data_IF_172600399866
#
_entry.id   IF_172600399866
#
_cell.length_a   1.000
_cell.length_b   1.000
_cell.length_c   1.000
_cell.angle_alpha   90.00
_cell.angle_beta   90.00
_cell.angle_gamma   90.00
#
_symmetry.space_group_name_H-M   'P 1'
#
loop_
_entity.id
_entity.type
_entity.pdbx_description
1 polymer ?
#
# COMPACT_ATOMS: atom_id res chain seq x y z
N UNK A 1 16.14 18.25 -1.09
CA UNK A 1 14.79 18.44 -0.47
C UNK A 1 14.26 18.81 -1.50
N UNK A 2 12.47 18.44 -1.56
CA UNK A 2 11.38 18.17 -2.23
C UNK A 2 11.01 19.88 -1.47
N UNK A 3 11.01 20.67 -2.53
CA UNK A 3 10.21 22.07 -2.40
C UNK A 3 9.24 21.63 -2.13
N UNK A 4 8.64 22.67 -1.61
CA UNK A 4 7.02 22.69 -0.53
C UNK A 4 6.15 22.86 -1.83
N UNK A 5 5.12 22.16 -1.90
CA UNK A 5 4.10 22.61 -3.27
C UNK A 5 3.73 23.49 -2.72
N UNK A 6 3.02 24.55 -3.99
CA UNK A 6 2.03 25.33 -3.45
C UNK A 6 1.03 24.76 -2.11
N UNK A 7 1.11 25.88 -1.07
CA UNK A 7 -0.27 25.53 -0.35
C UNK A 7 -1.04 23.89 -0.16
N UNK A 8 -1.00 23.21 0.70
CA UNK A 8 -1.54 21.74 0.50
C UNK A 8 -3.60 22.09 0.31
N UNK A 9 -3.50 21.24 -0.86
CA UNK A 9 -5.65 21.47 -1.20
C UNK A 9 -5.63 20.30 0.06
N UNK A 10 -5.36 19.67 0.22
CA UNK A 10 -6.58 18.08 0.67
C UNK A 10 -5.89 17.78 2.04
N UNK A 11 -4.57 17.93 2.65
CA UNK A 11 -4.01 18.36 3.27
C UNK A 11 -3.81 19.43 4.54
N UNK A 12 -4.01 19.35 6.01
CA UNK A 12 -3.46 20.45 6.53
C UNK A 12 -2.31 20.36 6.78
N UNK A 13 -1.44 21.72 7.01
CA UNK A 13 0.08 21.78 6.77
C UNK A 13 0.31 21.30 8.23
N UNK A 14 -0.09 20.51 9.17
CA UNK A 14 0.26 19.70 10.05
C UNK A 14 0.68 18.30 9.90
N UNK A 15 -0.85 17.57 9.03
CA UNK A 15 -0.63 16.78 8.41
C UNK A 15 0.75 16.69 7.64
N UNK A 16 0.54 17.26 6.88
CA UNK A 16 2.06 17.61 5.62
C UNK A 16 3.33 17.30 6.65
N UNK A 17 3.52 18.32 7.73
CA UNK A 17 4.39 18.25 8.69
C UNK A 17 4.68 16.98 9.25
N UNK A 18 3.69 16.18 9.82
CA UNK A 18 3.61 14.80 10.41
C UNK A 18 3.96 13.91 9.70
N UNK A 19 3.65 13.79 8.03
CA UNK A 19 4.14 12.80 7.28
C UNK A 19 5.94 12.59 7.39
N UNK A 20 6.62 14.58 6.92
CA UNK A 20 7.66 14.87 6.75
C UNK A 20 8.73 14.00 8.24
N UNK A 21 7.96 14.25 9.13
CA UNK A 21 8.84 13.58 10.31
C UNK A 21 8.44 12.44 10.55
N UNK A 22 7.22 12.05 10.68
CA UNK A 22 7.38 10.19 11.03
C UNK A 22 7.14 9.07 9.83
N UNK A 23 6.92 9.98 8.60
CA UNK A 23 6.76 8.97 7.38
C UNK A 23 5.42 8.33 7.14
N UNK A 24 4.45 8.99 7.89
CA UNK A 24 3.21 8.92 7.38
C UNK A 24 2.21 9.56 8.17
N UNK A 25 0.94 9.18 7.56
CA UNK A 25 0.15 9.90 8.08
C UNK A 25 -1.65 9.21 8.05
N UNK A 26 -2.40 8.99 8.79
CA UNK A 26 -3.86 8.60 8.84
C UNK A 26 -4.69 9.53 8.57
N UNK A 27 -5.60 9.08 7.81
CA UNK A 27 -6.93 10.20 7.18
C UNK A 27 -7.78 9.81 7.27
N UNK A 28 -8.48 9.99 8.89
CA UNK A 28 -9.81 9.28 8.90
C UNK A 28 -11.45 9.56 8.68
N UNK A 29 -11.96 9.01 7.77
CA UNK A 29 -13.17 8.75 7.19
C UNK A 29 -13.05 9.54 5.93
N UNK A 30 -12.19 9.08 5.13
CA UNK A 30 -11.52 9.68 3.44
C UNK A 30 -13.25 9.05 3.00
N UNK A 31 -13.37 7.57 3.24
CA UNK A 31 -14.92 7.62 2.48
C UNK A 31 -15.71 7.10 3.90
N UNK A 32 -17.19 7.06 3.88
CA UNK A 32 -18.04 6.87 4.62
C UNK A 32 -18.01 5.39 4.71
N UNK A 33 -18.57 4.89 6.05
CA UNK A 33 -18.77 3.62 6.23
C UNK A 33 -19.44 2.56 5.44
N UNK A 34 -20.81 3.80 4.80
CA UNK A 34 -21.57 2.92 3.57
C UNK A 34 -20.74 2.25 2.22
N UNK A 35 -19.91 3.69 1.97
CA UNK A 35 -18.94 3.17 0.50
C UNK A 35 -17.70 2.15 1.37
N UNK A 36 -17.22 1.87 2.42
CA UNK A 36 -16.09 1.29 2.76
C UNK A 36 -17.35 0.13 2.43
N UNK A 37 -18.07 -0.40 3.20
CA UNK A 37 -19.33 -1.93 2.62
C UNK A 37 -19.39 -2.08 1.41
N UNK A 38 -19.60 -1.22 0.60
CA UNK A 38 -19.37 -1.27 -0.72
C UNK A 38 -18.37 -1.73 -1.17
N UNK A 39 -17.36 -1.04 -1.37
CA UNK A 39 -15.99 -1.95 -1.67
C UNK A 39 -15.49 -2.93 -1.13
N UNK A 40 -15.87 -3.19 0.32
CA UNK A 40 -15.91 -4.68 0.71
C UNK A 40 -16.59 -5.94 0.29
N UNK A 41 -17.75 -5.44 -0.13
CA UNK A 41 -18.53 -6.83 -1.12
C UNK A 41 -17.51 -6.67 -2.52
N UNK A 42 -17.88 -5.98 -2.76
CA UNK A 42 -17.19 -5.42 -4.35
C UNK A 42 -15.84 -6.30 -4.36
N UNK A 43 -14.71 -6.49 -3.40
CA UNK A 43 -13.71 -7.03 -3.09
C UNK A 43 -13.85 -8.79 -2.50
N UNK A 44 -14.73 -9.07 -1.77
CA UNK A 44 -15.30 -10.54 -1.55
C UNK A 44 -15.66 -10.87 -2.71
N UNK A 45 -16.82 -10.18 -3.60
CA UNK A 45 -16.88 -11.27 -4.53
C UNK A 45 -16.05 -11.41 -6.13
N UNK A 46 -15.12 -10.42 -5.96
CA UNK A 46 -14.08 -10.75 -6.69
C UNK A 46 -13.29 -11.78 -6.51
N UNK A 47 -12.99 -11.62 -5.17
CA UNK A 47 -12.19 -12.96 -4.43
C UNK A 47 -12.92 -13.86 -4.84
N UNK A 48 -14.02 -14.36 -4.52
CA UNK A 48 -14.56 -15.34 -4.73
C UNK A 48 -14.74 -15.68 -6.26
N UNK A 49 -14.84 -15.06 -7.06
CA UNK A 49 -14.71 -15.29 -8.22
C UNK A 49 -13.37 -15.87 -8.71
N UNK A 50 -12.26 -14.97 -8.04
CA UNK A 50 -10.88 -15.57 -8.87
C UNK A 50 -10.90 -16.87 -7.86
N UNK A 51 -11.00 -17.17 -6.97
CA UNK A 51 -10.92 -18.55 -6.43
C UNK A 51 -11.80 -19.40 -7.31
N UNK A 52 -12.74 -19.55 -7.62
CA UNK A 52 -13.54 -20.20 -8.02
C UNK A 52 -12.87 -20.85 -9.75
N UNK A 53 -12.16 -19.56 -10.25
CA UNK A 53 -11.20 -20.02 -11.47
C UNK A 53 -9.58 -20.42 -11.37
N UNK A 54 -9.68 -20.12 -10.09
CA UNK A 54 -8.21 -20.59 -9.85
C UNK A 54 -7.38 -20.00 -10.11
N UNK A 55 -7.70 -18.16 -10.10
CA UNK A 55 -6.77 -17.64 -10.74
C UNK A 55 -6.68 -16.77 -9.71
N UNK A 56 -6.24 -17.23 -8.26
CA UNK A 56 -6.08 -16.86 -7.23
C UNK A 56 -4.59 -16.83 -6.79
N UNK A 57 -3.19 -16.02 -6.89
CA UNK A 57 -2.09 -16.01 -6.58
C UNK A 57 -2.10 -15.78 -4.77
N UNK A 58 -1.97 -17.02 -4.43
CA UNK A 58 -2.89 -17.32 -2.63
C UNK A 58 -0.96 -16.82 -1.99
N UNK A 59 -0.15 -17.14 -2.75
CA UNK A 59 1.63 -17.81 -2.28
C UNK A 59 2.22 -16.40 -1.92
N UNK A 60 2.17 -15.19 -2.01
CA UNK A 60 2.75 -14.01 -1.55
C UNK A 60 2.85 -13.83 0.35
N UNK A 61 3.76 -14.19 0.89
CA UNK A 61 4.42 -14.17 2.08
C UNK A 61 4.25 -15.22 3.00
N UNK A 62 3.31 -15.86 3.20
CA UNK A 62 3.23 -17.56 3.73
C UNK A 62 3.50 -18.79 3.40
N UNK A 63 3.71 -18.98 1.90
CA UNK A 63 4.47 -20.04 1.99
C UNK A 63 6.11 -20.17 1.68
N UNK A 64 6.92 -18.90 2.38
CA UNK A 64 8.08 -18.60 2.06
C UNK A 64 8.64 -18.18 3.44
N UNK A 65 7.56 -17.71 4.36
CA UNK A 65 8.17 -17.45 5.45
C UNK A 65 8.14 -18.62 6.22
N UNK A 66 8.48 -19.39 6.66
CA UNK A 66 8.77 -20.48 7.85
C UNK A 66 9.02 -20.06 8.88
N UNK A 67 8.49 -18.62 9.51
CA UNK A 67 9.13 -18.01 10.78
C UNK A 67 8.26 -18.00 11.27
N UNK A 68 6.28 -18.58 11.00
CA UNK A 68 5.33 -18.48 12.05
C UNK A 68 4.54 -19.20 10.97
N UNK A 69 3.61 -20.08 11.71
CA UNK A 69 2.40 -21.23 11.46
C UNK A 69 2.11 -21.80 10.25
N UNK A 70 1.85 -23.27 9.89
CA UNK A 70 1.90 -23.47 8.97
C UNK A 70 0.40 -23.02 8.52
N UNK A 71 -0.11 -23.15 8.80
CA UNK A 71 -1.90 -22.54 8.77
C UNK A 71 -2.42 -21.13 8.21
N UNK A 72 -1.63 -20.10 8.47
CA UNK A 72 -1.89 -19.03 7.89
C UNK A 72 -2.28 -18.46 6.39
N UNK A 73 -2.72 -17.72 6.61
CA UNK A 73 -3.58 -17.56 4.60
C UNK A 73 -3.57 -16.01 4.59
N UNK A 74 -3.00 -15.60 3.10
CA UNK A 74 -3.21 -14.26 2.93
C UNK A 74 -4.41 -14.68 1.24
N UNK A 75 -5.24 -13.93 1.24
CA UNK A 75 -5.38 -14.06 -0.34
C UNK A 75 -5.74 -12.33 -0.96
N UNK A 76 -4.95 -12.41 -1.81
CA UNK A 76 -4.54 -11.04 -2.44
C UNK A 76 -5.13 -11.02 -4.03
N UNK A 77 -5.12 -10.08 -4.30
CA UNK A 77 -5.32 -9.99 -6.38
C UNK A 77 -4.32 -9.01 -5.99
N UNK A 78 -4.10 -9.02 -7.48
CA UNK A 78 -2.96 -7.48 -8.14
C UNK A 78 -3.87 -7.05 -9.09
N UNK A 79 -3.37 -5.37 -9.34
CA UNK A 79 -4.12 -4.87 -10.59
C UNK A 79 -5.57 -4.87 -10.31
N UNK A 80 -6.12 -4.82 -9.72
CA UNK A 80 -7.58 -4.31 -9.73
C UNK A 80 -8.26 -3.93 -10.93
N UNK A 81 -7.87 -2.49 -11.29
CA UNK A 81 -8.07 -1.92 -12.07
C UNK A 81 -8.57 -2.82 -13.87
N UNK A 82 -7.80 -3.90 -13.94
CA UNK A 82 -8.49 -4.96 -14.70
C UNK A 82 -9.69 -5.63 -14.46
N UNK A 83 -9.73 -5.71 -13.13
CA UNK A 83 -11.25 -6.85 -12.63
C UNK A 83 -12.14 -6.49 -12.11
N UNK A 84 -12.45 -5.08 -11.85
CA UNK A 84 -13.17 -4.00 -10.96
C UNK A 84 -13.62 -2.79 -11.49
N UNK A 85 -14.64 -2.17 -12.16
CA UNK A 85 -14.70 -0.72 -12.25
C UNK A 85 -14.83 0.29 -11.29
N UNK A 86 -15.39 -0.93 -10.35
CA UNK A 86 -15.73 -0.09 -8.76
C UNK A 86 -14.54 0.16 -8.66
N UNK A 87 -13.50 -0.81 -8.58
CA UNK A 87 -12.21 -0.42 -7.82
C UNK A 87 -11.25 0.44 -8.39
N UNK A 88 -11.54 0.43 -9.75
CA UNK A 88 -10.39 1.33 -11.03
C UNK A 88 -10.88 2.91 -10.42
N UNK A 89 -12.24 2.92 -10.27
CA UNK A 89 -12.99 4.31 -9.72
C UNK A 89 -11.88 5.07 -8.82
N UNK A 90 -11.70 4.01 -7.73
CA UNK A 90 -11.29 4.36 -6.54
C UNK A 90 -10.08 4.40 -6.46
N UNK A 91 -9.16 4.04 -7.19
CA UNK A 91 -7.24 4.49 -8.38
C UNK A 91 -7.78 5.97 -8.42
N UNK A 92 -9.11 6.55 -8.50
CA UNK A 92 -8.55 7.98 -9.24
C UNK A 92 -9.46 8.84 -8.26
N UNK A 93 -10.07 8.59 -7.53
CA UNK A 93 -11.09 9.34 -6.78
C UNK A 93 -10.20 10.35 -5.95
N UNK A 94 -10.22 11.68 -5.85
CA UNK A 94 -9.22 12.98 -5.81
C UNK A 94 -9.49 12.38 -4.35
N UNK A 95 -10.45 12.15 -3.21
CA UNK A 95 -9.99 11.94 -2.06
C UNK A 95 -8.88 10.85 -1.43
N UNK A 96 -8.51 10.30 -2.70
CA UNK A 96 -7.02 9.62 -2.50
C UNK A 96 -6.11 10.39 -2.76
N UNK A 97 -5.94 11.09 -4.28
CA UNK A 97 -4.82 11.43 -4.84
C UNK A 97 -5.08 12.64 -4.63
N UNK A 98 -5.56 13.38 -3.98
CA UNK A 98 -5.14 14.68 -3.95
C UNK A 98 -4.18 14.90 -2.46
N UNK A 99 -4.51 14.26 -1.17
CA UNK A 99 -3.89 14.23 0.14
C UNK A 99 -2.38 13.75 -1.05
N UNK A 100 -2.37 12.87 -1.38
CA UNK A 100 -0.75 12.14 -2.33
C UNK A 100 -0.38 13.07 -2.77
N UNK A 101 -0.88 14.29 -3.82
CA UNK A 101 -0.16 15.51 -4.52
C UNK A 101 0.54 16.09 -3.51
N UNK A 102 -0.37 16.45 -2.38
CA UNK A 102 0.32 17.67 -1.00
C UNK A 102 2.01 17.03 -0.97
N UNK A 103 1.55 15.23 -1.17
CA UNK A 103 3.16 14.66 0.11
C UNK A 103 4.48 14.76 -1.00
N UNK A 104 3.78 14.65 -2.89
CA UNK A 104 4.69 13.72 -3.10
C UNK A 104 4.88 14.70 -4.88
N UNK A 105 4.03 16.09 -5.15
CA UNK A 105 4.20 16.32 -6.29
C UNK A 105 2.72 16.11 -7.32
N UNK A 106 2.51 16.98 -8.00
CA UNK A 106 1.15 16.93 -8.45
C UNK A 106 1.02 16.14 -9.53
N UNK A 107 1.93 15.28 -10.46
CA UNK A 107 1.41 14.54 -11.13
C UNK A 107 1.99 13.03 -10.56
N UNK A 108 0.41 12.29 -10.15
CA UNK A 108 0.95 10.80 -9.71
C UNK A 108 0.97 10.16 -10.88
N UNK A 109 1.69 8.82 -10.35
CA UNK A 109 1.40 7.54 -11.38
C UNK A 109 1.06 6.32 -10.40
N UNK A 110 0.17 5.78 -10.80
CA UNK A 110 0.20 3.83 -10.69
C UNK A 110 1.37 3.29 -10.79
N UNK A 111 1.99 2.54 -9.11
CA UNK A 111 2.95 1.90 -9.78
C UNK A 111 2.61 0.66 -9.54
N UNK A 112 1.49 -0.03 -8.26
CA UNK A 112 1.35 -1.32 -8.31
C UNK A 112 0.33 -1.11 -7.38
N UNK A 113 -1.32 -1.73 -7.37
CA UNK A 113 -2.05 -2.07 -6.21
C UNK A 113 -2.33 -4.04 -6.17
N UNK A 114 -2.65 -4.22 -4.62
CA UNK A 114 -3.09 -4.77 -4.20
C UNK A 114 -4.12 -4.92 -2.82
N UNK A 115 -5.28 -5.88 -3.59
CA UNK A 115 -5.92 -6.17 -2.70
C UNK A 115 -5.84 -7.32 -1.66
N UNK A 116 -6.10 -6.84 -0.34
CA UNK A 116 -5.68 -7.36 0.92
C UNK A 116 -7.21 -8.49 1.62
N UNK A 117 -7.13 -9.76 1.37
CA UNK A 117 -7.80 -9.87 2.93
C UNK A 117 -7.34 -10.94 3.25
N UNK A 118 -7.08 -10.44 4.88
CA UNK A 118 -6.28 -11.39 5.73
C UNK A 118 -7.90 -11.94 6.08
N UNK A 119 -8.20 -13.78 6.33
CA UNK A 119 -9.18 -14.91 6.85
C UNK A 119 -9.06 -14.62 8.43
N UNK A 120 -10.08 -14.75 8.99
CA UNK A 120 -10.50 -15.04 10.50
C UNK A 120 -9.59 -15.81 10.74
N UNK A 121 -8.83 -15.77 12.10
CA UNK A 121 -8.07 -17.06 12.81
C UNK A 121 -7.04 -17.64 11.78
N UNK A 122 -6.47 -17.12 10.75
CA UNK A 122 -5.30 -17.48 9.59
C UNK A 122 -4.66 -16.44 9.46
N UNK A 123 -4.88 -15.14 9.54
CA UNK A 123 -4.59 -13.89 8.63
C UNK A 123 -3.41 -13.83 8.43
N UNK A 124 -2.10 -13.96 7.73
CA UNK A 124 -0.63 -14.07 7.67
C UNK A 124 -0.03 -12.67 8.34
N UNK A 125 1.15 -12.98 8.97
CA UNK A 125 1.46 -11.84 9.63
C UNK A 125 2.49 -11.68 8.65
N UNK A 126 2.85 -10.15 8.36
CA UNK A 126 4.14 -9.23 7.60
C UNK A 126 5.20 -9.20 8.41
N UNK A 127 6.88 -9.37 8.07
CA UNK A 127 7.42 -8.94 9.49
C UNK A 127 7.87 -7.81 8.90
N UNK A 128 8.73 -6.97 9.75
CA UNK A 128 9.07 -5.59 9.33
C UNK A 128 9.73 -5.20 8.37
N UNK A 129 9.51 -4.69 7.57
CA UNK A 129 10.47 -4.47 6.02
C UNK A 129 10.03 -2.97 5.79
N UNK A 130 10.86 -2.36 4.49
CA UNK A 130 10.63 -1.62 4.15
C UNK A 130 10.25 -1.86 2.42
N UNK A 131 9.04 -1.03 2.01
CA UNK A 131 8.91 -1.31 0.60
C UNK A 131 9.89 -1.12 -0.62
N UNK A 132 11.11 -0.36 -0.37
CA UNK A 132 12.07 0.02 -0.93
C UNK A 132 13.31 -1.03 -1.99
N UNK A 133 12.98 -2.04 -1.15
CA UNK A 133 14.38 -2.97 -1.71
C UNK A 133 13.50 -3.92 -2.68
N UNK A 134 12.10 -3.62 -3.10
CA UNK A 134 11.48 -4.15 -4.09
C UNK A 134 11.33 -3.63 -5.16
N UNK A 135 11.56 -2.14 -5.22
CA UNK A 135 11.37 -0.89 -6.07
C UNK A 135 11.75 -0.06 -6.12
N UNK A 136 13.45 -0.10 -5.82
CA UNK A 136 14.24 1.52 -5.57
C UNK A 136 13.72 2.63 -6.69
N UNK A 137 13.24 3.63 -6.72
CA UNK A 137 13.65 4.92 -7.27
C UNK A 137 14.55 6.05 -6.82
N UNK A 138 14.49 6.61 -8.02
CA UNK A 138 15.75 7.82 -7.77
C UNK A 138 15.87 8.87 -6.89
N UNK A 139 14.30 9.65 -6.44
CA UNK A 139 14.00 10.46 -5.75
C UNK A 139 13.04 9.99 -4.89
N UNK A 140 12.70 8.70 -4.18
CA UNK A 140 12.46 8.39 -3.10
C UNK A 140 10.75 8.73 -2.90
N UNK A 141 9.95 9.28 -3.67
CA UNK A 141 8.46 9.91 -4.14
C UNK A 141 7.71 8.44 -3.78
N UNK A 142 8.01 7.48 -3.75
CA UNK A 142 7.24 6.13 -3.47
C UNK A 142 6.40 6.23 -2.07
N UNK A 143 5.31 6.08 -2.05
CA UNK A 143 4.56 5.67 -1.33
C UNK A 143 3.25 4.82 -1.11
N UNK A 144 2.97 4.01 -0.01
CA UNK A 144 1.59 3.00 -0.07
C UNK A 144 0.50 4.01 0.31
N UNK A 145 -0.48 3.87 0.18
CA UNK A 145 -2.15 4.05 0.17
C UNK A 145 -2.97 2.98 0.91
N UNK A 146 -3.49 2.78 2.28
CA UNK A 146 -3.85 1.73 2.51
C UNK A 146 -5.59 2.05 2.71
N UNK A 147 -6.56 1.87 1.96
CA UNK A 147 -7.68 2.42 1.85
C UNK A 147 -8.47 0.82 3.18
N UNK A 148 -9.05 1.19 4.06
CA UNK A 148 -9.64 0.22 4.76
C UNK A 148 -11.19 0.13 4.62
N UNK A 149 -11.51 -1.36 4.09
CA UNK A 149 -12.87 -1.47 3.98
C UNK A 149 -13.25 -2.13 4.97
N UNK A 150 -12.35 -2.61 5.87
CA UNK A 150 -12.72 -3.38 7.07
C UNK A 150 -12.18 -2.39 8.16
N UNK A 151 -13.20 -2.54 9.82
CA UNK A 151 -12.30 -2.06 11.10
C UNK A 151 -10.83 -2.83 10.72
N UNK A 152 -9.69 -2.16 11.44
CA UNK A 152 -8.37 -2.73 11.48
C UNK A 152 -8.15 -2.30 12.54
N UNK A 153 -8.50 -3.18 14.08
CA UNK A 153 -7.74 -2.72 15.11
C UNK A 153 -6.81 -3.81 15.51
N UNK A 154 -5.56 -4.04 16.01
CA UNK A 154 -4.55 -4.78 16.38
C UNK A 154 -5.12 -6.08 16.45
N UNK A 155 -5.95 -6.55 16.85
CA UNK A 155 -6.64 -7.88 17.06
C UNK A 155 -6.84 -8.73 15.53
N UNK A 156 -6.88 -7.86 14.51
CA UNK A 156 -7.14 -8.01 12.96
C UNK A 156 -5.93 -7.67 12.58
N UNK A 157 -4.67 -7.77 12.81
CA UNK A 157 -3.51 -7.40 12.59
C UNK A 157 -3.20 -6.27 11.62
N UNK A 158 -3.74 -5.10 12.05
CA UNK A 158 -3.41 -3.91 11.46
C UNK A 158 -2.33 -4.02 11.29
N UNK A 159 -1.70 -2.67 10.31
CA UNK A 159 -0.10 -2.40 9.78
C UNK A 159 0.23 -1.76 11.31
N UNK A 160 1.13 -1.59 11.66
CA UNK A 160 2.12 -1.13 12.53
C UNK A 160 3.78 -0.35 11.93
N UNK A 161 3.96 0.63 12.34
CA UNK A 161 4.75 1.12 11.82
C UNK A 161 6.03 2.13 12.68
N UNK A 162 6.93 1.66 12.74
CA UNK A 162 7.92 2.77 13.46
C UNK A 162 8.25 4.31 12.71
N UNK A 163 7.21 4.96 13.69
CA UNK A 163 7.42 6.46 13.65
C UNK A 163 8.57 7.08 13.02
N UNK A 164 9.09 7.31 12.44
CA UNK A 164 10.08 8.44 11.42
C UNK A 164 11.59 8.01 11.07
N UNK A 165 11.56 5.66 10.82
CA UNK A 165 12.09 5.18 10.40
C UNK A 165 12.80 5.38 8.90
N UNK A 166 11.79 5.89 7.98
CA UNK A 166 12.31 6.16 6.49
C UNK A 166 13.34 7.78 6.89
N UNK A 167 13.46 8.19 7.61
CA UNK A 167 14.82 8.98 7.75
C UNK A 167 16.49 8.53 7.76
N UNK A 168 16.32 7.05 8.01
CA UNK A 168 17.02 6.22 7.94
C UNK A 168 18.23 6.10 6.42
N UNK A 169 16.92 5.99 5.28
CA UNK A 169 16.99 5.97 4.49
C UNK A 169 16.63 4.47 4.17
N UNK A 170 17.54 3.90 3.01
CA UNK A 170 17.54 2.42 2.48
C UNK A 170 18.47 1.62 3.50
N UNK A 171 17.49 0.49 4.77
CA UNK A 171 18.04 -0.68 4.90
C UNK A 171 18.43 -1.72 4.15
N UNK A 172 19.41 -2.42 5.08
CA UNK A 172 19.70 -3.91 4.80
C UNK A 172 18.74 -4.47 4.96
N UNK A 173 17.93 -5.50 4.28
CA UNK A 173 17.17 -6.50 4.51
C UNK A 173 17.95 -7.79 3.99
N UNK A 174 17.22 -8.71 4.64
CA UNK A 174 17.45 -9.94 4.27
C UNK A 174 16.07 -10.42 2.73
N UNK A 175 17.34 -11.16 2.69
CA UNK A 175 16.29 -11.76 0.95
C UNK A 175 15.73 -13.08 1.29
N UNK A 176 16.10 -13.90 2.50
CA UNK A 176 15.32 -15.44 2.35
C UNK A 176 14.20 -15.19 2.95
N UNK A 177 13.26 -15.82 1.78
CA UNK A 177 11.84 -15.79 1.56
C UNK A 177 11.36 -14.91 1.38
N UNK A 178 11.49 -13.51 1.76
CA UNK A 178 10.86 -12.30 1.00
C UNK A 178 11.47 -11.09 1.23
N UNK A 179 11.71 -9.90 0.82
CA UNK A 179 12.99 -8.74 2.02
C UNK A 179 11.90 -8.93 3.07
N UNK A 180 12.83 -8.57 4.15
CA UNK A 180 12.27 -8.44 5.59
C UNK A 180 13.47 -7.61 6.24
N UNK A 181 13.43 -7.10 7.41
CA UNK A 181 14.50 -6.79 7.92
C UNK A 181 15.11 -7.76 9.17
N UNK A 182 16.07 -7.76 10.00
CA UNK A 182 16.76 -9.11 10.73
C UNK A 182 15.59 -8.67 12.52
N UNK A 183 14.82 -9.78 12.37
CA UNK A 183 13.91 -10.17 12.87
C UNK A 183 14.51 -9.97 14.63
N UNK A 184 15.19 -10.13 15.14
CA UNK A 184 15.97 -9.53 16.58
C UNK A 184 16.16 -8.24 16.41
N UNK A 185 16.46 -7.26 15.30
CA UNK A 185 16.38 -5.92 15.50
C UNK A 185 15.44 -5.22 15.76
N UNK A 186 14.42 -5.25 14.65
CA UNK A 186 13.39 -4.61 14.22
C UNK A 186 12.02 -6.19 14.76
N UNK A 187 11.89 -6.36 15.72
CA UNK A 187 10.93 -6.59 16.46
C UNK A 187 9.32 -6.15 16.22
N UNK A 188 8.29 -6.86 15.82
CA UNK A 188 7.11 -6.08 15.50
C UNK A 188 6.56 -5.05 16.95
N UNK A 189 6.80 -5.59 17.96
CA UNK A 189 6.66 -5.00 19.26
C UNK A 189 7.28 -3.84 19.52
N UNK A 190 7.92 -3.25 18.19
CA UNK A 190 8.90 -1.98 18.60
C UNK A 190 8.04 -1.03 17.92
N UNK A 191 7.16 -1.33 17.03
CA UNK A 191 6.11 -0.42 15.94
C UNK A 191 5.10 -0.02 16.69
N UNK A 192 4.41 0.90 16.15
CA UNK A 192 3.05 1.58 16.87
C UNK A 192 1.84 0.99 15.90
N UNK A 193 0.70 0.15 16.78
CA UNK A 193 -0.31 0.10 16.07
C UNK A 193 -1.11 1.18 15.06
N UNK A 194 -1.42 0.50 13.43
CA UNK A 194 -2.23 1.89 12.91
C UNK A 194 -3.56 1.30 12.79
N UNK A 195 -3.95 1.49 14.25
CA UNK A 195 -5.50 1.18 14.29
C UNK A 195 -6.03 2.06 13.65
N UNK A 196 -7.11 1.38 12.69
CA UNK A 196 -8.16 2.23 11.98
C UNK A 196 -9.75 1.97 11.58
N UNK A 197 -10.64 2.87 11.21
CA UNK A 197 -11.60 2.06 10.74
C UNK A 197 -12.15 2.05 9.23
N UNK A 198 -13.42 1.09 9.46
CA UNK A 198 -13.37 1.21 7.65
C UNK A 198 -13.56 2.54 6.98
N UNK A 199 -13.16 2.62 5.66
CA UNK A 199 -13.17 4.20 5.00
C UNK A 199 -11.81 5.10 5.44
N UNK A 200 -11.48 4.84 6.43
CA UNK A 200 -9.94 5.27 6.40
C UNK A 200 -8.67 4.95 5.27
N UNK A 201 -7.69 5.66 5.69
CA UNK A 201 -6.61 5.48 4.40
C UNK A 201 -5.18 6.16 5.14
N UNK A 202 -4.55 5.09 5.44
CA UNK A 202 -3.26 4.93 6.24
C UNK A 202 -2.14 5.39 4.72
N UNK A 203 -1.15 6.41 4.72
CA UNK A 203 -0.52 6.67 3.48
C UNK A 203 0.98 6.57 4.46
N UNK A 204 1.85 6.39 3.64
CA UNK A 204 3.19 6.13 4.34
C UNK A 204 4.45 5.78 3.10
N UNK A 205 5.12 6.19 3.52
CA UNK A 205 6.63 6.12 2.83
C UNK A 205 7.34 5.34 2.22
N UNK A 206 7.54 4.59 1.32
CA UNK A 206 7.92 3.34 1.20
C UNK A 206 9.45 2.94 1.86
N UNK A 207 9.94 3.90 2.36
CA UNK A 207 11.02 4.11 3.44
C UNK A 207 11.32 3.50 4.70
N UNK A 208 9.56 3.68 5.16
CA UNK A 208 9.21 3.57 6.18
C UNK A 208 8.87 2.11 6.95
N UNK A 209 9.54 1.84 8.04
CA UNK A 209 9.59 0.32 8.41
C UNK A 209 8.41 0.27 8.84
N UNK A 210 7.77 -1.38 8.77
CA UNK A 210 6.37 -1.55 8.70
C UNK A 210 6.12 -2.60 8.67
N UNK A 211 5.11 -3.37 9.53
CA UNK A 211 4.80 -4.61 9.20
C UNK A 211 3.61 -5.13 9.34
N UNK A 212 2.87 -6.14 9.93
CA UNK A 212 1.55 -6.40 10.50
C UNK A 212 1.70 -7.98 11.42
N UNK A 213 0.81 -7.84 12.29
CA UNK A 213 1.10 -9.24 12.93
C UNK A 213 -0.43 -10.13 12.10
N UNK A 214 -0.72 -10.99 12.71
CA UNK A 214 -1.81 -11.67 12.16
C UNK A 214 -3.04 -11.69 12.49
N UNK A 215 -3.87 -12.01 11.93
CA UNK A 215 -5.33 -12.02 12.49
C UNK A 215 -5.90 -12.55 13.03
N UNK A 216 -5.91 -12.78 14.78
CA UNK A 216 -6.40 -13.42 15.40
C UNK A 216 -7.96 -13.29 15.82
N UNK A 217 -8.67 -12.79 14.86
CA UNK A 217 -9.97 -12.39 15.18
C UNK A 217 -10.83 -13.13 14.26
N UNK A 218 -12.22 -13.12 14.38
CA UNK A 218 -13.14 -14.14 13.87
C UNK A 218 -13.62 -13.47 12.76
N UNK A 219 -13.48 -12.23 12.29
CA UNK A 219 -13.37 -11.56 11.01
C UNK A 219 -12.35 -11.59 9.95
N UNK A 220 -12.95 -11.32 9.04
CA UNK A 220 -11.52 -10.95 7.76
C UNK A 220 -11.58 -9.16 8.18
N UNK A 221 -9.99 -8.90 7.27
CA UNK A 221 -9.47 -7.19 7.43
C UNK A 221 -9.44 -7.24 6.13
N UNK A 222 -10.03 -6.63 5.29
CA UNK A 222 -10.09 -6.64 3.96
C UNK A 222 -9.48 -4.94 3.87
N UNK A 223 -8.14 -4.73 2.69
CA UNK A 223 -7.75 -3.92 2.83
C UNK A 223 -7.04 -3.42 1.10
N UNK A 224 -6.84 -2.33 0.18
CA UNK A 224 -6.59 -2.00 -0.90
C UNK A 224 -5.58 -1.20 -0.74
N UNK A 225 -4.56 -1.78 -1.12
CA UNK A 225 -3.06 -1.12 -1.61
C UNK A 225 -2.90 -0.46 -2.75
N UNK A 226 -2.33 1.00 -2.43
CA UNK A 226 -2.20 1.40 -3.81
C UNK A 226 -0.68 2.32 -4.01
N UNK A 227 -0.07 1.85 -4.54
CA UNK A 227 1.53 2.19 -4.40
C UNK A 227 1.22 2.95 -5.09
N UNK A 228 2.05 4.23 -5.26
CA UNK A 228 2.32 5.35 -5.75
C UNK A 228 3.31 6.21 -5.98
N UNK A 229 3.49 7.17 -7.43
CA UNK A 229 5.15 8.01 -7.19
C UNK A 229 5.11 9.14 -7.95
N UNK A 230 5.54 10.10 -7.95
CA UNK A 230 5.47 11.17 -8.86
C UNK A 230 6.17 10.58 -10.20
N UNK A 231 5.30 11.18 -11.01
CA UNK A 231 5.47 10.81 -12.45
C UNK A 231 6.52 11.33 -13.09
N UNK A 232 7.43 12.21 -12.72
CA UNK A 232 8.96 12.08 -12.60
C UNK A 232 10.09 11.40 -12.36
N UNK A 233 9.49 10.73 -11.23
CA UNK A 233 10.26 9.65 -10.71
C UNK A 233 10.98 8.41 -11.21
N UNK A 234 11.86 8.02 -11.38
CA UNK A 234 12.27 7.37 -12.15
C UNK A 234 12.74 5.86 -11.78
N UNK A 235 13.03 4.64 -11.73
CA UNK A 235 13.14 3.52 -11.39
C UNK A 235 14.18 3.48 -11.66
N UNK A 236 14.81 3.00 -10.50
CA UNK A 236 16.69 2.46 -10.24
C UNK A 236 16.94 1.35 -11.28
N UNK A 237 15.75 0.54 -11.03
CA UNK A 237 16.10 -0.84 -12.09
C UNK A 237 14.18 -1.55 -12.33
N UNK A 238 14.76 -2.45 -12.92
CA UNK A 238 13.27 -3.38 -13.91
C UNK A 238 13.41 -4.10 -12.75
N UNK A 239 13.27 -4.54 -11.37
CA UNK A 239 13.03 -6.08 -10.64
C UNK A 239 11.49 -6.19 -10.74
N UNK A 240 10.96 -4.90 -10.39
CA UNK A 240 8.93 -5.67 -10.43
C UNK A 240 8.76 -4.60 -11.77
N UNK A 241 8.00 -4.77 -12.24
CA UNK A 241 7.11 -4.76 -13.52
C UNK A 241 5.57 -5.29 -13.07
N UNK A 242 4.78 -4.25 -13.10
CA UNK A 242 3.17 -4.23 -12.45
C UNK A 242 2.28 -4.01 -13.88
N UNK A 243 1.21 -4.82 -13.94
CA UNK A 243 0.56 -4.05 -15.25
C UNK A 243 -0.33 -3.10 -15.11
N UNK A 244 -0.29 -2.17 -15.61
CA UNK A 244 -0.77 -0.96 -15.30
C UNK A 244 0.15 -0.20 -15.23
N UNK A 245 1.35 -0.18 -14.53
CA UNK A 245 2.46 0.80 -14.46
C UNK A 245 2.77 1.77 -14.63
N UNK A 246 2.60 3.36 -14.70
CA UNK A 246 2.57 4.62 -15.02
C UNK A 246 1.13 4.63 -15.41
N UNK A 247 0.48 3.91 -14.93
CA UNK A 247 -1.18 4.98 -15.20
C UNK A 247 -0.91 6.24 -14.29
N UNK A 248 -1.51 7.38 -15.05
CA UNK A 248 -1.21 8.31 -14.73
C UNK A 248 -3.08 8.10 -13.30
N UNK A 249 -2.82 8.43 -12.25
CA UNK A 249 -3.89 9.04 -11.37
C UNK A 249 -4.64 10.13 -11.22
N UNK A 250 -3.33 11.32 -11.04
CA UNK A 250 -3.54 12.68 -11.06
C UNK A 250 -2.92 13.15 -12.09
N UNK A 251 -3.18 14.51 -12.29
CA UNK A 251 -2.20 15.19 -13.16
C UNK A 251 -2.17 15.08 -14.60
N UNK A 252 -0.36 15.31 -14.95
CA UNK A 252 -0.47 15.24 -16.44
C UNK A 252 0.98 14.48 -16.31
N UNK A 253 1.78 13.24 -17.31
CA UNK A 253 2.73 12.90 -17.37
C UNK A 253 3.82 13.96 -17.94
N UNK A 254 4.30 14.58 -17.22
CA UNK A 254 5.66 15.76 -17.03
C UNK A 254 6.77 14.72 -18.43
N UNK A 255 7.02 14.12 -18.81
CA UNK A 255 8.03 13.24 -19.28
C UNK A 255 7.74 13.34 -21.17
N UNK A 256 6.20 13.20 -21.16
CA UNK A 256 5.24 13.31 -22.03
C UNK A 256 5.46 13.18 -23.48
N UNK A 257 6.52 11.83 -23.51
CA UNK A 257 6.36 11.10 -25.19
C UNK A 257 5.67 10.47 -25.70
N UNK A 258 4.83 11.24 -26.13
CA UNK A 258 3.75 10.18 -27.71
C UNK A 258 5.09 9.16 -28.04
N UNK A 259 4.53 7.54 -27.35
CA UNK A 259 5.69 6.78 -27.60
C UNK A 259 5.00 6.63 -29.31
N UNK A 260 5.67 6.86 -30.31
CA UNK A 260 5.74 6.77 -31.32
C UNK A 260 5.08 5.35 -31.87
N UNK A 261 3.93 5.19 -32.30
CA UNK A 261 3.00 4.26 -32.35
C UNK A 261 3.50 2.63 -31.99
N UNK A 262 3.08 2.03 -31.09
CA UNK A 262 3.11 0.78 -31.73
C UNK A 262 2.65 0.38 -33.11
N UNK A 263 3.48 -0.04 -33.76
CA UNK A 263 3.05 0.00 -35.28
C UNK A 263 2.32 -1.46 -35.04
N UNK A 264 1.28 -2.06 -36.02
CA UNK A 264 0.22 -3.25 -35.58
C UNK A 264 1.41 -4.56 -35.76
#
# INVERSE_FOLDING_TARGET
MIEPASRPVALSIEQVEHYQEQGYVLLPGVFSASEATEFRREAHELMDRLMRNQDIDATWGSARMSVTEPHTKLLHCHNVQFQSAALTRLLVDPRLVDPVADLIGPNIQLHHNKLFIKPPEKGSPFPMHQDYPFFPHARDTMLAAIIHFDDAPLAKGCVQIVPGSHKHGPLEHDAEGSFHLPLEQWPLDLATPMEAKAGDVLIFSYLTVHGSGINASNEARTTLLVQMRAADDAPLNNAHHSRGQGMMLRGIDPAGKVRAGIDS
#
